data_IF_769945981906
#
_entry.id   IF_769945981906
#
_cell.length_a   1.000
_cell.length_b   1.000
_cell.length_c   1.000
_cell.angle_alpha   90.00
_cell.angle_beta   90.00
_cell.angle_gamma   90.00
#
_symmetry.space_group_name_H-M   'P 1'
#
loop_
_entity.id
_entity.type
_entity.pdbx_description
1 polymer ?
#
# COMPACT_ATOMS: atom_id res chain seq x y z
N UNK A 1 -66.67 -5.74 1.01
CA UNK A 1 -65.13 -6.64 0.41
C UNK A 1 -65.33 -5.88 -0.78
N UNK A 2 -64.39 -5.16 -1.33
CA UNK A 2 -62.61 -5.95 -1.41
C UNK A 2 -61.29 -5.03 -0.61
N UNK A 3 -60.40 -5.15 -0.71
CA UNK A 3 -58.98 -5.11 -1.10
C UNK A 3 -58.62 -3.14 -0.86
N UNK A 4 -57.28 -2.92 -0.61
CA UNK A 4 -56.13 -3.83 -0.38
C UNK A 4 -55.09 -2.92 -0.27
N UNK A 5 -54.24 -3.29 1.10
CA UNK A 5 -52.84 -3.09 1.20
C UNK A 5 -52.24 -1.90 1.25
N UNK A 6 -51.61 -1.05 2.05
CA UNK A 6 -50.55 -0.98 2.27
C UNK A 6 -49.36 -0.83 2.02
N UNK A 7 -48.80 0.24 2.01
CA UNK A 7 -47.38 1.41 2.16
C UNK A 7 -46.24 0.37 2.33
N UNK A 8 -45.41 -0.22 1.33
CA UNK A 8 -44.04 -0.58 1.83
C UNK A 8 -43.34 -0.19 0.70
N UNK A 9 -42.58 1.55 1.57
CA UNK A 9 -41.14 1.95 1.08
C UNK A 9 -40.13 0.39 0.98
N UNK A 10 -39.24 0.52 0.44
CA UNK A 10 -38.47 -0.47 0.19
C UNK A 10 -36.92 0.30 -0.39
N UNK A 11 -36.42 0.67 0.54
CA UNK A 11 -34.86 0.43 0.61
C UNK A 11 -34.11 -0.03 -0.47
N UNK A 12 -33.42 1.76 -0.88
CA UNK A 12 -31.97 2.03 -1.56
C UNK A 12 -30.86 0.48 -1.51
N UNK A 13 -31.07 0.42 -3.03
CA UNK A 13 -29.66 -0.48 -3.58
C UNK A 13 -28.32 0.87 -3.69
N UNK A 14 -27.70 0.84 -2.18
CA UNK A 14 -26.13 1.42 -3.05
C UNK A 14 -25.52 1.10 -3.73
N UNK A 15 -25.09 0.48 -4.79
CA UNK A 15 -24.97 -0.44 -5.82
C UNK A 15 -23.07 0.46 -5.11
N UNK A 16 -22.43 0.04 -4.35
CA UNK A 16 -21.05 0.33 -4.33
C UNK A 16 -20.15 -0.70 -5.70
N UNK A 17 -19.89 0.61 -6.73
CA UNK A 17 -19.51 -0.06 -7.23
C UNK A 17 -17.65 0.41 -7.17
N UNK A 18 -17.21 -0.65 -6.69
CA UNK A 18 -15.60 -0.42 -6.80
C UNK A 18 -15.24 -0.72 -8.06
N UNK A 19 -14.28 1.06 -8.18
CA UNK A 19 -13.89 1.29 -9.36
C UNK A 19 -12.79 0.59 -10.14
N UNK A 20 -12.81 0.07 -11.60
CA UNK A 20 -11.71 -0.96 -12.05
C UNK A 20 -10.30 0.18 -12.25
N UNK A 21 -9.63 -0.81 -11.54
CA UNK A 21 -8.10 -0.39 -11.75
C UNK A 21 -7.41 -0.25 -13.56
N UNK A 22 -7.19 0.62 -13.77
CA UNK A 22 -7.24 1.35 -15.08
C UNK A 22 -5.66 0.40 -15.27
N UNK A 23 -5.23 -0.68 -16.41
CA UNK A 23 -4.07 -1.20 -17.21
C UNK A 23 -3.16 -0.64 -17.38
N UNK A 24 -3.23 0.52 -17.89
CA UNK A 24 -2.53 1.62 -18.99
C UNK A 24 -1.38 2.19 -17.62
N UNK A 25 -1.51 2.47 -16.54
CA UNK A 25 -0.74 3.33 -15.84
C UNK A 25 0.42 2.80 -14.94
N UNK A 26 0.32 1.55 -15.07
CA UNK A 26 1.63 0.58 -14.66
C UNK A 26 3.09 1.35 -14.07
N UNK A 27 3.50 2.03 -14.71
CA UNK A 27 4.95 2.93 -14.85
C UNK A 27 4.84 4.24 -14.16
N UNK A 28 3.74 5.04 -14.07
CA UNK A 28 3.27 6.30 -13.30
C UNK A 28 3.88 5.73 -11.52
N UNK A 29 2.60 4.59 -11.20
CA UNK A 29 2.39 3.81 -9.75
C UNK A 29 3.67 4.25 -9.46
N UNK A 30 4.91 4.32 -9.50
CA UNK A 30 6.27 4.65 -8.46
C UNK A 30 6.90 5.31 -8.41
N UNK A 31 6.52 6.64 -8.96
CA UNK A 31 6.72 8.29 -8.61
C UNK A 31 6.30 8.87 -7.54
N UNK A 32 6.59 9.12 -6.26
CA UNK A 32 6.29 9.84 -5.36
C UNK A 32 6.97 11.19 -5.01
N UNK A 33 6.99 12.02 -5.29
CA UNK A 33 7.81 13.42 -5.13
C UNK A 33 8.73 13.31 -3.50
N UNK A 34 9.90 13.48 -3.73
CA UNK A 34 10.60 13.05 -2.22
C UNK A 34 10.13 14.12 -1.12
N UNK A 35 10.00 14.91 -1.69
CA UNK A 35 9.67 16.41 -0.16
C UNK A 35 8.35 15.90 -0.03
N UNK A 36 7.47 15.44 -0.64
CA UNK A 36 6.00 14.80 -0.29
C UNK A 36 5.95 13.92 1.01
N UNK A 37 6.79 12.47 0.34
CA UNK A 37 6.81 11.44 0.62
C UNK A 37 7.25 11.57 2.24
N UNK A 38 8.65 12.64 2.27
CA UNK A 38 9.29 12.63 3.20
C UNK A 38 8.69 13.32 4.47
N UNK A 39 7.56 14.09 4.12
CA UNK A 39 6.74 14.69 4.80
C UNK A 39 5.68 14.03 5.09
N UNK A 40 5.15 13.08 4.50
CA UNK A 40 4.08 11.70 5.06
C UNK A 40 5.05 11.02 6.07
N UNK A 41 6.47 10.39 5.84
CA UNK A 41 6.63 9.53 6.80
C UNK A 41 6.94 10.33 8.01
N UNK A 42 7.37 12.08 8.28
CA UNK A 42 7.29 12.22 9.32
C UNK A 42 6.55 12.44 10.21
N UNK A 43 5.39 12.56 9.66
CA UNK A 43 4.29 12.70 10.12
C UNK A 43 3.75 11.03 10.87
N UNK A 44 3.45 10.52 9.67
CA UNK A 44 3.57 8.73 10.56
C UNK A 44 4.07 8.36 11.59
N UNK A 45 5.61 8.81 11.71
CA UNK A 45 6.31 8.49 12.88
C UNK A 45 5.75 9.31 13.80
N UNK A 46 5.52 10.84 13.81
CA UNK A 46 5.48 11.89 14.83
C UNK A 46 3.40 11.37 14.92
N UNK A 47 2.91 11.20 14.60
CA UNK A 47 1.60 10.80 15.05
C UNK A 47 1.38 9.44 15.40
N UNK A 48 2.31 8.45 15.53
CA UNK A 48 2.10 7.50 15.93
C UNK A 48 1.16 6.46 14.48
N UNK A 49 1.03 6.67 13.29
CA UNK A 49 0.37 5.97 12.87
C UNK A 49 0.55 4.50 12.49
N UNK A 50 -0.06 3.52 12.64
CA UNK A 50 0.12 2.34 11.85
C UNK A 50 -0.20 1.31 11.09
N UNK A 51 1.15 0.89 10.32
CA UNK A 51 1.15 0.18 8.76
C UNK A 51 -0.07 -0.80 9.06
N UNK A 52 -1.25 -0.36 7.91
CA UNK A 52 -1.81 -1.35 7.68
C UNK A 52 -1.64 -2.12 6.31
N UNK A 53 -1.12 -1.66 5.15
CA UNK A 53 -0.79 -2.44 3.82
C UNK A 53 0.98 -2.81 3.46
N UNK A 54 1.42 -3.50 3.05
CA UNK A 54 2.45 -3.23 2.32
C UNK A 54 2.06 -3.99 1.04
N UNK A 55 2.26 -3.19 -0.25
CA UNK A 55 1.67 -3.77 -1.49
C UNK A 55 3.36 -4.11 -2.15
N UNK A 56 3.63 -5.03 -2.93
CA UNK A 56 4.90 -5.14 -3.77
C UNK A 56 4.32 -4.44 -5.29
N UNK A 57 5.48 -4.24 -6.26
CA UNK A 57 5.11 -4.17 -7.67
C UNK A 57 6.52 -4.08 -8.29
N UNK A 58 6.31 -4.46 -9.39
CA UNK A 58 7.55 -5.06 -10.46
C UNK A 58 8.10 -6.47 -9.94
N UNK A 59 7.53 -6.99 -9.29
CA UNK A 59 7.72 -8.53 -9.23
C UNK A 59 6.85 -9.44 -9.95
N UNK A 60 7.19 -10.13 -11.24
CA UNK A 60 6.97 -11.13 -12.09
C UNK A 60 7.30 -12.66 -11.53
N UNK A 61 8.71 -12.67 -11.39
CA UNK A 61 8.88 -14.13 -11.27
C UNK A 61 9.00 -14.41 -9.21
N UNK A 62 9.40 -13.09 -8.94
CA UNK A 62 9.63 -13.30 -7.01
C UNK A 62 8.17 -13.53 -6.54
N UNK A 63 8.21 -14.44 -6.08
CA UNK A 63 7.07 -14.24 -5.35
C UNK A 63 6.95 -13.08 -3.98
N UNK A 64 5.92 -12.80 -3.82
CA UNK A 64 5.20 -11.47 -2.78
C UNK A 64 5.39 -12.21 -1.61
N UNK A 65 5.17 -13.42 -0.97
CA UNK A 65 5.60 -14.12 0.08
C UNK A 65 7.29 -13.92 0.75
N UNK A 66 7.70 -13.95 -0.64
CA UNK A 66 9.47 -13.89 0.06
C UNK A 66 10.33 -13.03 0.00
N UNK A 67 9.34 -11.40 -0.66
CA UNK A 67 9.90 -10.62 -0.55
C UNK A 67 8.95 -9.90 0.88
N UNK A 68 8.28 -10.44 1.13
CA UNK A 68 7.18 -10.13 2.36
C UNK A 68 8.09 -10.92 4.09
N UNK A 69 8.67 -12.03 3.51
CA UNK A 69 9.61 -12.15 4.33
C UNK A 69 10.54 -11.58 5.38
N UNK A 70 11.41 -10.59 4.09
CA UNK A 70 12.43 -9.77 4.23
C UNK A 70 12.42 -8.29 5.11
N UNK A 71 10.76 -8.03 5.10
CA UNK A 71 10.48 -6.96 6.03
C UNK A 71 10.90 -7.31 7.20
N UNK A 72 11.10 -6.19 8.15
CA UNK A 72 10.96 -5.84 9.39
C UNK A 72 10.21 -5.21 9.83
N UNK A 73 9.65 -4.03 8.79
CA UNK A 73 8.52 -3.43 9.23
C UNK A 73 7.15 -4.46 8.81
N UNK A 74 6.46 -4.80 10.01
CA UNK A 74 5.12 -5.62 9.69
C UNK A 74 3.69 -4.83 9.60
N UNK A 75 2.65 -5.00 9.09
CA UNK A 75 1.12 -4.85 9.29
C UNK A 75 0.56 -5.15 10.44
N UNK A 76 0.26 -3.94 11.19
CA UNK A 76 -0.60 -4.16 12.48
C UNK A 76 0.93 -3.57 13.50
N UNK A 77 1.50 -3.09 12.85
CA UNK A 77 2.64 -2.39 13.71
C UNK A 77 2.79 -1.05 13.69
N UNK A 78 2.68 -0.20 14.66
CA UNK A 78 3.22 1.39 14.70
C UNK A 78 4.36 1.78 13.18
N UNK A 79 4.24 2.56 12.46
CA UNK A 79 4.98 2.93 11.37
C UNK A 79 6.14 3.28 12.00
N UNK A 80 7.31 2.76 11.92
CA UNK A 80 8.72 3.37 12.17
C UNK A 80 9.65 3.27 10.83
N UNK A 81 10.37 4.67 10.07
CA UNK A 81 11.07 4.64 9.05
C UNK A 81 12.27 4.28 9.93
N UNK A 82 12.95 3.85 10.92
CA UNK A 82 14.24 3.41 10.54
C UNK A 82 13.77 1.35 10.31
N UNK A 83 12.64 1.09 11.04
CA UNK A 83 12.17 -0.54 10.33
C UNK A 83 12.11 -0.20 8.84
N UNK A 84 11.31 0.26 8.43
CA UNK A 84 11.09 0.88 6.69
C UNK A 84 12.60 0.47 6.30
N UNK A 85 13.33 1.39 6.26
CA UNK A 85 14.92 1.44 6.17
C UNK A 85 16.10 0.44 6.06
N UNK A 86 15.36 -0.17 7.31
CA UNK A 86 16.10 -1.99 7.32
C UNK A 86 15.01 -2.73 6.62
N UNK A 87 13.94 -2.83 6.15
CA UNK A 87 13.36 -3.43 5.24
C UNK A 87 13.81 -3.45 3.89
N UNK A 88 14.32 -1.84 3.53
CA UNK A 88 14.43 -2.14 2.62
C UNK A 88 15.72 -2.54 2.16
N UNK A 89 17.00 -2.51 3.27
CA UNK A 89 18.39 -3.16 3.27
C UNK A 89 17.99 -4.22 2.76
N UNK A 90 17.30 -5.51 3.33
CA UNK A 90 17.21 -6.77 3.48
C UNK A 90 16.68 -7.17 2.12
N UNK A 91 15.55 -6.23 1.57
CA UNK A 91 15.08 -6.37 0.46
C UNK A 91 16.32 -6.24 -0.93
N UNK A 92 17.29 -5.31 -0.46
CA UNK A 92 17.99 -5.13 -1.37
C UNK A 92 19.49 -6.37 -1.61
N UNK A 93 18.98 -7.13 -0.65
CA UNK A 93 20.28 -8.49 -0.59
C UNK A 93 19.57 -9.70 -1.12
N UNK A 94 18.21 -9.15 -1.77
CA UNK A 94 17.82 -10.57 -2.35
C UNK A 94 18.36 -10.70 -4.28
N UNK A 95 18.28 -11.67 -4.36
CA UNK A 95 19.31 -11.92 -5.36
C UNK A 95 18.66 -11.18 -6.68
N UNK A 96 17.51 -11.65 -6.43
CA UNK A 96 16.61 -11.65 -7.95
C UNK A 96 16.25 -10.18 -8.40
N UNK A 97 16.60 -9.07 -7.01
CA UNK A 97 15.75 -7.93 -7.76
C UNK A 97 17.44 -6.85 -7.45
N UNK A 98 16.79 -5.88 -8.26
CA UNK A 98 17.87 -4.27 -8.25
C UNK A 98 17.40 -4.11 -6.15
N UNK A 99 19.02 -3.16 -6.34
CA UNK A 99 19.07 -2.64 -4.93
C UNK A 99 17.35 -1.54 -4.63
N UNK A 100 16.62 -1.73 -4.12
CA UNK A 100 15.85 -1.19 -3.38
C UNK A 100 16.32 0.39 -2.18
N UNK A 101 15.48 1.40 -2.72
CA UNK A 101 15.89 2.68 -1.80
C UNK A 101 14.45 3.13 -1.88
N UNK A 102 14.70 4.06 -0.46
CA UNK A 102 13.62 4.81 -0.18
C UNK A 102 12.47 5.73 -1.42
N UNK A 103 13.40 6.46 -2.06
CA UNK A 103 13.12 6.63 -3.41
C UNK A 103 11.59 5.91 -4.01
N UNK A 104 12.02 4.60 -3.88
CA UNK A 104 10.91 3.43 -4.99
C UNK A 104 9.65 3.29 -3.85
N UNK A 105 9.43 3.86 -2.67
CA UNK A 105 8.38 3.42 -1.50
C UNK A 105 7.36 4.44 -1.95
N UNK A 106 5.86 4.25 -1.90
CA UNK A 106 5.03 5.45 -2.24
C UNK A 106 4.25 5.48 -0.70
N UNK A 107 3.98 6.16 0.26
CA UNK A 107 3.39 6.16 0.82
C UNK A 107 2.34 7.08 1.01
N UNK A 108 1.15 6.41 1.35
CA UNK A 108 -0.03 6.58 1.64
C UNK A 108 -0.56 6.56 3.14
N UNK A 109 -1.47 8.00 3.58
CA UNK A 109 -1.46 8.36 4.93
C UNK A 109 -3.38 8.26 5.23
N UNK A 110 -3.81 7.33 5.81
CA UNK A 110 -5.30 7.59 6.26
C UNK A 110 -5.54 8.50 7.99
N UNK A 111 -6.13 9.47 7.41
CA UNK A 111 -5.82 10.62 8.46
C UNK A 111 -6.89 9.93 9.52
N UNK A 112 -8.14 9.62 9.12
CA UNK A 112 -9.41 9.28 10.01
C UNK A 112 -8.78 8.17 10.95
N UNK A 113 -8.10 6.93 10.24
CA UNK A 113 -7.82 5.89 11.05
C UNK A 113 -6.15 5.89 11.61
N UNK A 114 -5.66 6.98 10.91
CA UNK A 114 -4.04 6.95 11.21
C UNK A 114 -3.08 5.43 11.05
N UNK A 115 -3.75 5.34 9.81
CA UNK A 115 -3.49 4.40 9.13
C UNK A 115 -2.08 4.55 7.88
N UNK A 116 -1.45 3.75 7.53
CA UNK A 116 -0.11 4.03 6.62
C UNK A 116 -0.21 2.58 5.51
N UNK A 117 -0.56 3.03 4.07
CA UNK A 117 -0.28 1.87 3.07
C UNK A 117 0.83 2.31 2.50
N UNK A 118 2.10 1.36 2.35
CA UNK A 118 3.24 1.23 1.58
C UNK A 118 3.30 0.60 0.49
N UNK A 119 3.76 1.19 -0.89
CA UNK A 119 3.44 0.39 -1.67
C UNK A 119 4.89 0.35 -2.66
N UNK A 120 5.86 -0.47 -1.95
CA UNK A 120 7.34 -0.99 -2.65
C UNK A 120 7.42 -1.38 -3.65
N UNK A 121 8.05 -0.62 -4.88
CA UNK A 121 8.39 -0.87 -6.26
C UNK A 121 9.89 -1.17 -6.20
N UNK A 122 9.75 -2.54 -6.83
CA UNK A 122 10.96 -3.43 -7.58
C UNK A 122 10.91 -3.08 -8.59
N UNK A 123 12.15 -3.36 -8.94
CA UNK A 123 12.61 -4.26 -10.04
C UNK A 123 13.23 -5.67 -10.36
N UNK A 124 13.27 -6.24 -10.83
CA UNK A 124 13.90 -7.64 -10.85
C UNK A 124 14.98 -7.81 -11.97
N UNK A 125 15.78 -8.34 -11.62
CA UNK A 125 17.10 -8.31 -12.50
C UNK A 125 16.88 -8.93 -13.76
N UNK A 126 16.93 -8.91 -14.98
CA UNK A 126 17.14 -9.97 -15.92
C UNK A 126 18.02 -10.56 -16.23
N UNK A 127 17.44 -12.14 -16.17
CA UNK A 127 18.24 -13.24 -16.47
C UNK A 127 18.99 -13.30 -17.99
#
# INVERSE_FOLDING_TARGET
>A
MPLRIVQTLLLVSLSVYAAPQDPSNVKSDCHQPVAEQRSLIRQAEKNRYTLRRVEFSGNQYTADQLLRHKLTLNEGNFFVRASLIRSLRRLSAHMMIKPVRLSDVKIRLDHGEKLVDARICIEERRH
#
